data_IF_344092854855
#
_entry.id   IF_344092854855
#
_cell.length_a   1.000
_cell.length_b   1.000
_cell.length_c   1.000
_cell.angle_alpha   90.00
_cell.angle_beta   90.00
_cell.angle_gamma   90.00
#
_symmetry.space_group_name_H-M   'P 1'
#
loop_
_entity.id
_entity.type
_entity.pdbx_description
1 polymer ?
#
# COMPACT_ATOMS: atom_id res chain seq x y z
N UNK A 1 3.05 -21.17 -22.85
CA UNK A 1 4.12 -21.18 -21.65
C UNK A 1 3.67 -20.16 -20.54
N UNK A 2 3.65 -20.21 -18.96
CA UNK A 2 3.67 -18.95 -17.80
C UNK A 2 5.12 -19.28 -17.87
N UNK A 3 5.74 -17.69 -17.61
CA UNK A 3 6.91 -17.34 -17.55
C UNK A 3 6.98 -17.20 -15.75
N UNK A 4 7.29 -18.34 -15.20
CA UNK A 4 7.36 -17.98 -13.76
C UNK A 4 8.05 -17.52 -13.35
N UNK A 5 7.93 -15.89 -12.78
CA UNK A 5 9.20 -14.80 -12.48
C UNK A 5 8.70 -14.68 -11.26
N UNK A 6 9.71 -14.84 -10.20
CA UNK A 6 9.87 -14.48 -8.64
C UNK A 6 9.56 -12.64 -8.85
N UNK A 7 8.49 -12.39 -8.03
CA UNK A 7 7.89 -10.97 -8.07
C UNK A 7 8.73 -10.33 -6.43
N UNK A 8 9.45 -9.65 -7.29
CA UNK A 8 10.44 -8.76 -6.06
C UNK A 8 10.03 -7.39 -5.90
N UNK A 9 9.88 -7.11 -4.10
CA UNK A 9 9.45 -5.92 -3.64
C UNK A 9 9.94 -4.77 -3.86
N UNK A 10 9.67 -3.49 -3.55
CA UNK A 10 10.55 -2.40 -3.96
C UNK A 10 11.68 -2.71 -3.02
N UNK A 11 11.34 -2.85 -2.14
CA UNK A 11 12.18 -2.93 -0.79
C UNK A 11 14.02 -3.76 -1.00
N UNK A 12 13.22 -4.96 -2.04
CA UNK A 12 14.21 -5.87 -2.05
C UNK A 12 15.12 -5.05 -3.42
N UNK A 13 14.24 -4.30 -4.46
CA UNK A 13 14.74 -3.96 -5.44
C UNK A 13 16.16 -2.82 -4.97
N UNK A 14 15.80 -1.86 -3.92
CA UNK A 14 16.17 -0.95 -3.38
C UNK A 14 17.89 -1.58 -3.09
N UNK A 15 17.71 -2.83 -2.01
CA UNK A 15 18.84 -4.21 -1.76
C UNK A 15 19.28 -3.95 -2.72
N UNK A 16 19.02 -4.35 -3.93
CA UNK A 16 19.81 -4.83 -5.03
C UNK A 16 20.62 -3.80 -5.50
N UNK A 17 19.86 -2.46 -5.77
CA UNK A 17 20.91 -1.25 -6.12
C UNK A 17 21.90 -0.87 -5.08
N UNK A 18 21.63 -1.24 -3.59
CA UNK A 18 22.76 -0.38 -2.50
C UNK A 18 23.81 -1.05 -2.64
N UNK A 19 23.41 -2.81 -2.85
CA UNK A 19 24.56 -4.18 -2.79
C UNK A 19 25.35 -3.60 -4.26
N UNK A 20 24.98 -3.29 -5.38
CA UNK A 20 25.72 -2.71 -6.94
C UNK A 20 26.47 -1.82 -6.51
N UNK A 21 25.75 -1.06 -5.61
CA UNK A 21 26.46 0.62 -6.39
C UNK A 21 27.88 0.37 -4.98
N UNK A 22 27.65 -0.44 -3.84
CA UNK A 22 28.92 -0.87 -2.93
C UNK A 22 29.43 -1.46 -3.38
N UNK A 23 29.57 -2.69 -4.45
CA UNK A 23 30.52 -3.62 -5.63
C UNK A 23 30.99 -2.49 -6.64
N UNK A 24 31.65 -1.61 -6.56
CA UNK A 24 32.05 -0.42 -7.43
C UNK A 24 33.10 -1.00 -7.96
N UNK A 25 33.32 -1.79 -9.47
CA UNK A 25 33.69 -2.63 -10.20
C UNK A 25 33.65 -3.84 -10.37
N UNK A 26 32.82 -4.55 -9.30
CA UNK A 26 32.82 -6.07 -10.06
C UNK A 26 31.65 -6.06 -11.23
N UNK A 27 31.81 -7.14 -11.89
CA UNK A 27 31.06 -7.22 -13.36
C UNK A 27 29.33 -7.71 -12.85
N UNK A 28 28.74 -7.12 -13.87
CA UNK A 28 26.90 -7.49 -13.64
C UNK A 28 26.96 -8.97 -13.51
N UNK A 29 27.49 -9.88 -14.01
CA UNK A 29 27.59 -11.45 -13.76
C UNK A 29 27.84 -11.58 -12.49
N UNK A 30 28.81 -10.97 -11.96
CA UNK A 30 29.01 -11.75 -10.71
C UNK A 30 28.35 -11.25 -9.54
N UNK A 31 27.80 -9.67 -9.15
CA UNK A 31 26.70 -9.52 -8.68
C UNK A 31 25.57 -10.32 -9.11
N UNK A 32 24.80 -10.46 -10.39
CA UNK A 32 23.77 -10.94 -10.34
C UNK A 32 24.42 -12.85 -9.78
N UNK A 33 25.30 -13.76 -9.87
CA UNK A 33 25.34 -14.68 -9.37
C UNK A 33 25.14 -14.72 -7.68
N UNK A 34 26.06 -13.89 -7.30
CA UNK A 34 25.76 -13.55 -5.68
C UNK A 34 24.35 -13.38 -5.42
N UNK A 35 23.74 -12.37 -5.70
CA UNK A 35 22.41 -12.37 -5.76
C UNK A 35 21.51 -13.44 -6.02
N UNK A 36 21.84 -14.16 -6.40
CA UNK A 36 20.75 -15.75 -7.17
C UNK A 36 19.67 -14.57 -8.18
N UNK A 37 19.96 -13.69 -8.85
CA UNK A 37 19.37 -13.00 -9.78
C UNK A 37 19.79 -12.94 -11.15
N UNK A 38 18.74 -13.39 -12.26
CA UNK A 38 18.82 -12.98 -13.63
C UNK A 38 19.56 -11.79 -14.16
N UNK A 39 21.02 -12.05 -14.89
CA UNK A 39 21.45 -10.36 -15.64
C UNK A 39 20.60 -10.23 -15.97
N UNK A 40 19.78 -10.52 -16.56
CA UNK A 40 18.72 -9.04 -17.27
C UNK A 40 17.67 -8.66 -16.46
N UNK A 41 17.49 -9.49 -14.98
CA UNK A 41 16.91 -8.66 -14.03
C UNK A 41 18.17 -7.60 -12.97
N UNK A 42 18.82 -8.07 -13.12
CA UNK A 42 19.68 -6.81 -12.60
C UNK A 42 20.04 -5.57 -13.45
N UNK A 43 20.34 -5.92 -14.69
CA UNK A 43 20.10 -4.57 -15.34
C UNK A 43 18.95 -3.77 -15.34
N UNK A 44 18.08 -4.35 -15.62
CA UNK A 44 16.64 -3.60 -15.90
C UNK A 44 15.88 -3.00 -14.29
N UNK A 45 16.62 -3.44 -13.05
CA UNK A 45 16.24 -2.59 -11.57
C UNK A 45 17.57 -1.90 -11.66
N UNK A 46 18.49 -1.87 -12.18
CA UNK A 46 19.29 -0.62 -12.01
C UNK A 46 19.25 0.50 -12.94
N UNK A 47 18.51 0.29 -14.48
CA UNK A 47 18.29 1.21 -15.44
C UNK A 47 17.22 1.80 -14.80
N UNK A 48 16.27 1.20 -13.57
CA UNK A 48 15.02 1.99 -13.05
C UNK A 48 15.24 2.71 -12.06
N UNK A 49 16.32 2.50 -11.43
CA UNK A 49 16.82 2.81 -9.93
C UNK A 49 15.93 3.94 -9.56
N UNK A 50 15.92 5.29 -10.32
CA UNK A 50 14.96 6.47 -10.06
C UNK A 50 13.96 6.36 -9.92
N UNK A 51 12.82 5.84 -10.87
CA UNK A 51 11.45 5.33 -10.82
C UNK A 51 11.52 4.06 -9.22
N UNK A 52 12.39 3.51 -9.01
CA UNK A 52 12.38 2.41 -7.82
C UNK A 52 12.39 3.02 -6.35
N UNK A 53 13.60 4.00 -6.40
CA UNK A 53 13.67 5.18 -5.57
C UNK A 53 11.94 6.00 -4.96
N UNK A 54 11.79 6.67 -6.09
CA UNK A 54 10.26 7.20 -5.70
C UNK A 54 9.38 6.69 -5.54
N UNK A 55 8.97 5.25 -5.99
CA UNK A 55 7.93 4.72 -5.44
C UNK A 55 8.01 4.10 -4.51
N UNK A 56 9.29 3.45 -4.10
CA UNK A 56 9.34 2.91 -2.80
C UNK A 56 9.21 4.37 -1.38
N UNK A 57 9.04 5.68 -1.99
CA UNK A 57 8.81 6.88 -0.77
C UNK A 57 7.63 6.61 -1.01
N UNK A 58 6.59 6.53 -2.51
CA UNK A 58 5.32 6.84 -2.78
C UNK A 58 4.31 5.33 -1.98
N UNK A 59 4.72 4.45 -2.15
CA UNK A 59 4.06 3.44 -2.00
C UNK A 59 4.65 2.52 -0.45
N UNK A 60 5.62 2.70 -0.17
CA UNK A 60 6.44 1.99 0.66
C UNK A 60 7.22 0.80 0.22
N UNK A 61 8.34 -0.23 0.94
CA UNK A 61 9.01 -0.85 0.87
C UNK A 61 8.53 -2.02 0.28
N UNK A 62 7.03 -2.66 1.07
CA UNK A 62 6.49 -4.03 1.02
C UNK A 62 5.54 -4.35 -0.23
N UNK A 63 5.41 -3.30 -1.18
CA UNK A 63 4.68 -3.19 -2.23
C UNK A 63 5.79 -3.96 -3.32
N UNK A 64 5.20 -4.51 -4.26
CA UNK A 64 5.77 -5.35 -5.50
C UNK A 64 5.41 -4.67 -6.95
N UNK A 65 4.23 -3.80 -7.06
CA UNK A 65 4.15 -2.83 -7.82
C UNK A 65 3.64 -1.06 -7.57
N UNK A 66 3.99 -0.68 -8.16
CA UNK A 66 4.30 0.88 -8.30
C UNK A 66 2.63 0.87 -8.97
N UNK A 67 1.73 0.88 -8.84
CA UNK A 67 0.76 0.73 -9.29
C UNK A 67 -0.54 1.56 -8.40
N UNK A 68 -1.17 2.74 -8.74
CA UNK A 68 -2.11 3.37 -7.94
C UNK A 68 -3.63 2.77 -8.70
N UNK A 69 -4.64 2.61 -7.47
CA UNK A 69 -5.93 2.78 -7.94
C UNK A 69 -6.36 3.55 -9.32
N UNK A 70 -7.55 3.27 -9.34
CA UNK A 70 -8.28 3.75 -10.69
C UNK A 70 -9.02 5.25 -10.29
N UNK A 71 -9.40 4.66 -8.89
CA UNK A 71 -10.03 6.35 -8.38
C UNK A 71 -9.01 6.35 -7.42
N UNK A 72 -7.37 6.59 -7.42
CA UNK A 72 -6.77 7.17 -6.27
C UNK A 72 -6.73 8.20 -5.15
N UNK A 73 -7.10 9.42 -5.97
CA UNK A 73 -7.52 10.52 -5.44
C UNK A 73 -8.95 10.23 -5.01
N UNK A 74 -9.77 9.80 -4.64
CA UNK A 74 -11.00 9.53 -4.03
C UNK A 74 -10.71 8.34 -3.22
N UNK A 75 -9.43 7.52 -3.30
CA UNK A 75 -9.53 6.39 -2.02
C UNK A 75 -9.04 7.25 -1.09
N UNK A 76 -7.67 8.29 -1.96
CA UNK A 76 -7.24 8.97 -0.92
C UNK A 76 -8.02 10.23 0.14
N UNK A 77 -8.99 10.85 -0.27
CA UNK A 77 -10.02 11.22 0.40
C UNK A 77 -10.67 10.33 1.32
N UNK A 78 -10.98 9.01 0.51
CA UNK A 78 -12.07 8.20 1.63
C UNK A 78 -11.33 8.10 2.83
N UNK A 79 -9.85 7.61 2.98
CA UNK A 79 -9.18 7.15 3.79
C UNK A 79 -9.15 8.61 4.76
N UNK A 80 -8.68 10.12 4.32
CA UNK A 80 -8.21 10.94 5.14
C UNK A 80 -9.91 10.92 5.68
N UNK A 81 -10.91 11.17 5.38
CA UNK A 81 -12.06 11.10 5.78
C UNK A 81 -12.48 10.01 7.14
N UNK A 82 -11.94 8.91 6.67
CA UNK A 82 -11.98 7.85 7.95
C UNK A 82 -11.27 7.38 8.89
N UNK A 83 -9.71 8.44 8.88
CA UNK A 83 -9.20 8.56 9.89
C UNK A 83 -9.70 10.06 10.80
N UNK A 84 -10.33 10.43 10.01
CA UNK A 84 -11.26 12.05 11.00
C UNK A 84 -12.05 11.13 11.96
N UNK A 85 -12.87 10.25 11.19
CA UNK A 85 -14.09 9.77 11.71
C UNK A 85 -14.21 8.88 12.65
N UNK A 86 -12.89 8.20 13.01
CA UNK A 86 -11.94 7.18 13.83
C UNK A 86 -11.94 8.43 14.89
N UNK A 87 -10.68 9.17 14.76
CA UNK A 87 -10.36 10.15 15.96
C UNK A 87 -11.56 11.11 16.32
N UNK A 88 -12.65 11.52 15.55
CA UNK A 88 -13.65 12.05 16.08
C UNK A 88 -14.79 11.02 17.13
N UNK A 89 -14.54 9.72 17.40
CA UNK A 89 -15.20 8.87 17.73
C UNK A 89 -16.72 8.33 17.11
N UNK A 90 -16.37 8.46 15.96
CA UNK A 90 -17.78 8.33 14.86
C UNK A 90 -17.13 7.15 14.22
N UNK A 91 -17.86 6.04 14.88
CA UNK A 91 -17.81 4.36 14.11
C UNK A 91 -18.26 4.53 12.93
N UNK A 92 -17.20 4.60 11.82
CA UNK A 92 -17.42 4.18 10.28
C UNK A 92 -17.99 3.27 9.99
N UNK A 93 -19.14 3.72 9.43
CA UNK A 93 -20.18 3.10 8.66
C UNK A 93 -19.71 1.94 7.26
N UNK A 94 -19.17 0.06 8.21
CA UNK A 94 -18.82 -0.59 7.50
C UNK A 94 -19.78 -1.00 6.47
N UNK A 95 -19.73 -0.99 4.95
CA UNK A 95 -20.60 -1.39 4.15
C UNK A 95 -20.81 -2.82 4.37
N UNK A 96 -20.77 -3.72 5.39
CA UNK A 96 -21.50 -5.18 5.19
C UNK A 96 -22.77 -4.90 5.85
N UNK A 97 -23.64 -3.87 5.21
CA UNK A 97 -24.54 -4.02 5.29
C UNK A 97 -25.20 -5.00 4.97
N UNK A 98 -25.17 -6.28 4.75
CA UNK A 98 -26.41 -7.63 4.38
C UNK A 98 -27.33 -7.04 3.44
N UNK A 99 -27.20 -7.17 2.05
CA UNK A 99 -28.74 -7.24 1.32
C UNK A 99 -29.47 -8.49 1.80
N UNK A 100 -30.69 -7.91 2.84
CA UNK A 100 -31.66 -8.85 2.52
C UNK A 100 -32.69 -7.69 2.56
N UNK A 101 -33.23 -7.52 1.26
CA UNK A 101 -34.65 -6.84 0.52
C UNK A 101 -35.86 -8.17 0.92
N UNK A 102 -36.33 -7.97 1.96
CA UNK A 102 -37.88 -8.07 1.85
C UNK A 102 -38.68 -8.35 2.97
N UNK A 103 -39.12 -7.33 3.31
CA UNK A 103 -40.20 -7.57 4.48
C UNK A 103 -40.06 -6.83 6.13
N UNK A 104 -40.85 -5.91 6.04
CA UNK A 104 -41.33 -5.87 7.49
C UNK A 104 -40.43 -4.99 8.52
N UNK A 105 -41.02 -3.60 8.86
CA UNK A 105 -41.21 -3.14 10.34
C UNK A 105 -39.63 -2.73 10.87
N UNK A 106 -39.32 -1.70 11.18
CA UNK A 106 -39.26 -1.15 12.47
C UNK A 106 -37.31 -0.69 12.50
N UNK A 107 -37.79 0.65 13.03
CA UNK A 107 -36.76 1.21 13.65
C UNK A 107 -35.15 1.53 12.91
N UNK A 108 -35.34 2.81 12.05
CA UNK A 108 -34.10 3.36 12.09
C UNK A 108 -33.95 4.29 13.64
N UNK A 109 -32.78 3.34 14.35
CA UNK A 109 -32.52 3.73 15.53
C UNK A 109 -31.87 5.10 15.17
N UNK A 110 -31.97 6.15 15.12
CA UNK A 110 -30.89 7.52 15.17
C UNK A 110 -30.83 7.66 16.64
N UNK A 111 -29.24 6.77 16.63
CA UNK A 111 -28.35 6.99 17.70
C UNK A 111 -28.05 8.39 17.88
N UNK A 112 -28.56 9.64 17.58
CA UNK A 112 -28.30 11.31 18.50
C UNK A 112 -27.40 10.83 19.38
N UNK A 113 -26.19 11.06 19.88
CA UNK A 113 -25.80 11.22 20.91
C UNK A 113 -26.38 12.07 21.58
N UNK A 114 -27.03 11.67 22.72
CA UNK A 114 -27.76 12.02 23.81
C UNK A 114 -26.12 12.36 24.88
N UNK A 115 -25.41 13.15 24.76
CA UNK A 115 -24.30 13.96 25.78
C UNK A 115 -25.19 14.56 26.83
N UNK A 116 -25.41 14.13 27.72
CA UNK A 116 -25.77 14.14 29.25
C UNK A 116 -24.94 14.84 29.92
N UNK A 117 -25.07 15.83 30.71
CA UNK A 117 -24.42 17.11 31.41
C UNK A 117 -23.60 16.30 32.34
N UNK A 118 -22.14 16.35 32.59
CA UNK A 118 -21.01 16.53 33.52
C UNK A 118 -20.11 17.25 33.93
N UNK A 119 -20.95 18.28 34.73
CA UNK A 119 -20.34 18.86 35.73
C UNK A 119 -18.95 19.37 35.65
N UNK A 120 -18.51 20.47 35.22
CA UNK A 120 -17.26 21.08 35.52
C UNK A 120 -17.51 22.63 37.05
N UNK A 121 -16.86 22.21 38.13
CA UNK A 121 -16.62 23.40 39.10
C UNK A 121 -16.03 24.42 38.97
#
# INVERSE_FOLDING_TARGET
MSRNRKPLTLGEKLRIIEEAEKRNGATKASIARDLNIPESSLKTILTKKDSILLNAAKFGLNRKAAKDGKYAAMEKALVEWLRQARSSGIAPVSCLTSHQDAGGSSIIQRACIRGSDGAYK
#
